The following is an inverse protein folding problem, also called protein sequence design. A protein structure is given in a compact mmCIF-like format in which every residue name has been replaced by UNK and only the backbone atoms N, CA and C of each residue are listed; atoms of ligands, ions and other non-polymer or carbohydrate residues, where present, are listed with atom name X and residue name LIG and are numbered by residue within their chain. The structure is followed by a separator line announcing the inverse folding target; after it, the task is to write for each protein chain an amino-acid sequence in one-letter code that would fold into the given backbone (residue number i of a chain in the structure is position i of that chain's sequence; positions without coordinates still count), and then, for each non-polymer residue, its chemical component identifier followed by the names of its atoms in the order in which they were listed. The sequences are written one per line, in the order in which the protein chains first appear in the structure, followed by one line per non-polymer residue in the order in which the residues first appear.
data_IF_903156905765
#
_entry.id   IF_903156905765
#
_cell.length_a   1.000
_cell.length_b   1.000
_cell.length_c   1.000
_cell.angle_alpha   90.00
_cell.angle_beta   90.00
_cell.angle_gamma   90.00
#
_symmetry.space_group_name_H-M   'P 1'
#
loop_
_entity.id
_entity.type
_entity.pdbx_description
1 polymer ?
#
# COMPACT_ATOMS: atom_id res chain seq x y z
N UNK A 1 9.43 -6.70 -4.15
CA UNK A 1 9.27 -5.54 -4.20
C UNK A 1 8.27 -4.66 -3.79
N UNK A 2 8.24 -3.28 -4.80
CA UNK A 2 7.21 -2.49 -3.27
C UNK A 2 5.75 -3.07 -4.16
N UNK A 3 5.45 -3.58 -5.26
CA UNK A 3 3.90 -4.19 -6.34
C UNK A 3 3.89 -5.12 -5.28
N UNK A 4 4.80 -6.39 -5.01
CA UNK A 4 4.09 -7.50 -4.04
C UNK A 4 3.55 -6.94 -2.83
N UNK A 5 4.53 -5.97 -2.05
CA UNK A 5 3.31 -4.76 -0.73
C UNK A 5 2.39 -4.57 -0.93
N UNK A 6 2.02 -3.55 -1.90
CA UNK A 6 0.70 -3.64 -2.68
C UNK A 6 -0.55 -4.35 -2.92
N UNK A 7 -0.34 -5.24 -3.57
CA UNK A 7 -1.04 -6.52 -3.92
C UNK A 7 -1.24 -7.06 -2.49
N UNK A 8 -0.72 -7.20 -1.52
CA UNK A 8 -0.97 -7.86 -0.11
C UNK A 8 -1.39 -6.91 0.54
N UNK A 9 -1.33 -5.92 0.54
CA UNK A 9 -2.00 -4.66 0.91
C UNK A 9 -3.51 -4.59 0.57
N UNK A 10 -4.00 -4.54 -0.83
CA UNK A 10 -4.93 -4.72 -1.53
C UNK A 10 -5.57 -6.15 -0.95
N UNK A 11 -5.02 -7.27 -0.92
CA UNK A 11 -5.85 -8.26 -0.99
C UNK A 11 -6.72 -8.24 0.63
N UNK A 12 -5.77 -7.99 1.90
CA UNK A 12 -6.00 -7.55 3.03
C UNK A 12 -7.28 -6.70 3.42
N UNK A 13 -7.12 -5.93 2.92
CA UNK A 13 -8.07 -4.38 3.13
C UNK A 13 -8.85 -4.16 2.17
N UNK A 14 -9.19 -4.67 1.02
CA UNK A 14 -9.75 -3.60 -0.50
C UNK A 14 -11.05 -4.78 0.23
N UNK A 15 -12.10 -4.84 0.84
CA UNK A 15 -13.59 -5.27 1.33
C UNK A 15 -14.14 -5.11 0.45
N UNK A 16 -14.11 -4.45 -0.63
CA UNK A 16 -15.17 -3.55 -1.37
C UNK A 16 -15.13 -4.26 -3.08
N UNK A 17 -13.58 -4.88 -3.07
CA UNK A 17 -12.58 -5.50 -4.37
C UNK A 17 -12.99 -4.36 -5.57
N UNK A 18 -12.73 -3.50 -5.07
CA UNK A 18 -12.61 -2.14 -6.10
C UNK A 18 -11.33 -2.53 -6.74
N UNK A 19 -10.46 -2.86 -6.07
CA UNK A 19 -9.02 -2.51 -6.73
C UNK A 19 -8.08 -1.41 -6.31
N UNK A 20 -9.00 -0.32 -5.07
CA UNK A 20 -8.60 0.49 -4.10
C UNK A 20 -8.76 0.43 -2.68
N UNK A 21 -8.17 1.91 -2.55
CA UNK A 21 -8.86 0.79 -0.80
C UNK A 21 -9.08 3.04 -0.47
N UNK A 22 -10.26 2.54 0.44
CA UNK A 22 -10.54 3.79 1.07
C UNK A 22 -9.79 4.24 2.51
N UNK A 23 -10.02 5.43 3.16
CA UNK A 23 -9.80 6.36 4.17
C UNK A 23 -10.09 4.94 5.58
N UNK A 24 -11.04 4.43 5.51
CA UNK A 24 -11.96 3.29 6.11
C UNK A 24 -10.98 2.08 6.35
N UNK A 25 -11.65 1.64 4.69
CA UNK A 25 -10.22 0.50 4.63
C UNK A 25 -8.48 0.56 4.87
N UNK A 26 -7.84 1.38 4.85
CA UNK A 26 -7.09 2.17 5.52
C UNK A 26 -6.75 1.79 6.77
N UNK A 27 -8.02 2.32 7.59
CA UNK A 27 -8.04 2.29 9.26
C UNK A 27 -7.13 3.36 9.23
N UNK A 28 -7.13 4.46 8.61
CA UNK A 28 -6.25 5.94 8.27
C UNK A 28 -7.05 7.48 8.93
N UNK A 29 -6.35 7.95 9.45
CA UNK A 29 -6.96 9.55 9.31
C UNK A 29 -7.52 10.02 7.90
N UNK A 30 -8.19 11.16 8.13
CA UNK A 30 -8.48 11.41 6.34
C UNK A 30 -7.67 12.62 6.02
N UNK A 31 -6.86 13.07 7.10
CA UNK A 31 -5.63 14.47 6.66
C UNK A 31 -4.71 13.35 6.25
N UNK A 32 -4.47 12.03 6.60
CA UNK A 32 -3.22 11.39 6.14
C UNK A 32 -3.18 10.96 4.78
N UNK A 33 -4.84 9.83 4.51
CA UNK A 33 -5.45 9.93 3.78
C UNK A 33 -5.09 10.88 2.30
N UNK A 34 -5.48 11.70 2.59
CA UNK A 34 -5.59 13.00 1.97
C UNK A 34 -4.01 13.53 1.10
N UNK A 35 -3.11 12.63 1.83
CA UNK A 35 -1.63 13.35 1.41
C UNK A 35 -0.97 12.08 0.29
N UNK A 36 -1.69 10.98 -0.02
CA UNK A 36 -1.84 9.75 -0.61
C UNK A 36 -2.56 10.16 -1.82
N UNK A 37 -3.95 10.24 -1.56
CA UNK A 37 -4.76 9.94 -2.64
C UNK A 37 -4.65 11.67 -3.33
N UNK A 38 -4.36 11.32 -4.87
CA UNK A 38 -3.16 12.32 -5.15
C UNK A 38 -4.39 13.49 -6.59
N UNK A 39 -4.93 12.38 -6.60
CA UNK A 39 -6.15 12.69 -7.80
C UNK A 39 -7.54 13.28 -6.97
N UNK A 40 -7.45 13.15 -5.81
CA UNK A 40 -8.72 13.78 -4.90
C UNK A 40 -10.02 12.68 -4.88
N UNK A 41 -10.23 11.32 -5.38
CA UNK A 41 -11.18 10.45 -5.81
C UNK A 41 -11.83 9.77 -4.82
N UNK A 42 -11.27 10.33 -3.84
CA UNK A 42 -11.43 9.15 -2.45
C UNK A 42 -10.98 8.14 -2.09
N UNK A 43 -10.15 7.75 -2.90
CA UNK A 43 -9.85 6.17 -3.23
C UNK A 43 -8.21 5.92 -3.17
N UNK A 44 -7.86 5.58 -2.65
CA UNK A 44 -6.06 5.36 -2.87
C UNK A 44 -5.55 3.73 -3.99
N UNK A 45 -5.26 4.07 -5.48
CA UNK A 45 -5.29 2.57 -5.98
C UNK A 45 -3.91 2.68 -6.64
N UNK A 46 -3.80 1.05 -6.49
CA UNK A 46 -2.20 1.10 -7.11
C UNK A 46 -0.43 1.96 -7.12
N UNK A 47 -0.91 2.65 -8.04
CA UNK A 47 -0.46 3.99 -8.55
C UNK A 47 0.28 4.56 -7.44
N UNK A 48 -0.63 5.33 -6.96
CA UNK A 48 -0.69 5.72 -5.84
C UNK A 48 0.19 5.68 -4.34
N UNK A 49 -0.86 4.44 -4.12
CA UNK A 49 0.15 2.91 -3.11
C UNK A 49 1.80 3.35 -3.37
N UNK A 50 1.91 2.88 -4.65
CA UNK A 50 3.19 2.60 -4.97
C UNK A 50 3.91 4.28 -5.40
N UNK A 51 3.20 4.98 -5.80
CA UNK A 51 4.40 6.78 -5.50
C UNK A 51 4.55 7.02 -4.03
N UNK A 52 3.70 6.46 -3.37
CA UNK A 52 3.72 6.79 -1.46
C UNK A 52 4.64 5.77 -1.05
N UNK A 53 4.80 4.73 -1.71
CA UNK A 53 5.84 3.80 -0.99
C UNK A 53 7.27 3.90 -1.48
N UNK A 54 7.26 4.37 -2.47
CA UNK A 54 8.27 5.07 -3.56
C UNK A 54 9.23 6.22 -2.32
N UNK A 55 7.92 7.37 -2.04
CA UNK A 55 8.38 8.73 -1.62
C UNK A 55 8.71 8.63 -0.10
N UNK A 56 8.95 6.95 0.38
CA UNK A 56 8.95 6.88 1.85
C UNK A 56 7.93 7.49 2.73
N UNK A 57 6.87 7.64 2.33
CA UNK A 57 6.05 8.70 2.77
C UNK A 57 5.16 7.62 4.06
N UNK A 58 3.51 7.90 3.94
CA UNK A 58 2.66 7.25 5.63
C UNK A 58 3.02 5.92 4.60
N UNK A 59 2.47 5.17 3.78
CA UNK A 59 1.98 3.91 3.86
C UNK A 59 3.41 2.99 3.87
N UNK A 60 4.67 3.40 4.17
CA UNK A 60 5.78 2.97 4.66
C UNK A 60 5.62 1.93 5.67
N UNK A 61 4.79 2.22 6.82
CA UNK A 61 4.36 1.94 8.00
C UNK A 61 3.63 0.67 7.89
N UNK A 62 2.80 0.56 7.43
CA UNK A 62 1.72 0.01 6.75
C UNK A 62 1.99 -1.29 6.11
N UNK A 63 2.79 -1.15 4.73
CA UNK A 63 3.73 -2.05 3.98
C UNK A 63 4.69 -2.78 4.80
N UNK A 64 5.17 -2.41 5.61
CA UNK A 64 6.11 -3.39 7.32
C UNK A 64 5.20 -4.04 7.98
N UNK A 65 4.22 -3.30 8.44
CA UNK A 65 3.26 -4.11 9.43
C UNK A 65 2.65 -5.75 8.63
N UNK A 66 2.39 -5.37 7.56
CA UNK A 66 1.67 -5.91 6.86
C UNK A 66 2.27 -7.90 6.01
N UNK A 67 3.72 -7.22 5.84
CA UNK A 67 4.27 -8.61 5.36
C UNK A 67 5.52 -8.81 6.71
N UNK A 68 5.70 -9.70 7.20
CA UNK A 68 6.41 -10.00 8.30
C UNK A 68 7.71 -10.09 7.43
N UNK A 69 8.90 -9.88 8.15
CA UNK A 69 10.24 -8.71 7.06
C UNK A 69 10.69 -10.09 6.30
N UNK A 70 10.01 -10.65 5.02
CA UNK A 70 10.38 -12.13 4.56
C UNK A 70 12.16 -11.14 3.95
N UNK A 71 13.47 -11.73 5.27
CA UNK A 71 14.10 -12.50 4.33
C UNK A 71 14.23 -12.40 2.84
N UNK A 72 15.06 -11.73 2.13
CA UNK A 72 14.82 -11.47 0.75
C UNK A 72 14.76 -13.29 0.22
N UNK A 73 13.21 -13.32 -0.56
CA UNK A 73 12.86 -14.68 -0.74
C UNK A 73 14.35 -15.20 -1.81
N UNK A 74 15.07 -16.23 -1.40
CA UNK A 74 16.35 -16.93 -2.33
C UNK A 74 15.74 -16.63 -3.45
N UNK A 75 14.45 -16.58 -4.34
CA UNK A 75 14.54 -16.55 -5.95
C UNK A 75 15.53 -14.85 -6.10
N UNK A 76 15.60 -13.88 -5.43
CA UNK A 76 16.13 -12.90 -5.70
C UNK A 76 18.13 -13.35 -5.69
N UNK A 77 18.65 -14.49 -5.47
CA UNK A 77 19.72 -14.88 -4.79
C UNK A 77 20.29 -15.02 -5.55
N UNK A 78 19.90 -15.41 -7.10
CA UNK A 78 20.28 -16.31 -8.43
C UNK A 78 20.18 -15.33 -9.38
N UNK A 79 20.94 -14.29 -9.38
CA UNK A 79 22.06 -13.85 -10.39
C UNK A 79 23.43 -13.95 -10.61
#
# INVERSE_FOLDING_TARGET
AVNERISHLLSKKDTNGNGSLDAGELGMPKDVFNKIDKDHNGQVGRYELNAAARARSVINNLLGDILPNREPSKLDAVA
#
